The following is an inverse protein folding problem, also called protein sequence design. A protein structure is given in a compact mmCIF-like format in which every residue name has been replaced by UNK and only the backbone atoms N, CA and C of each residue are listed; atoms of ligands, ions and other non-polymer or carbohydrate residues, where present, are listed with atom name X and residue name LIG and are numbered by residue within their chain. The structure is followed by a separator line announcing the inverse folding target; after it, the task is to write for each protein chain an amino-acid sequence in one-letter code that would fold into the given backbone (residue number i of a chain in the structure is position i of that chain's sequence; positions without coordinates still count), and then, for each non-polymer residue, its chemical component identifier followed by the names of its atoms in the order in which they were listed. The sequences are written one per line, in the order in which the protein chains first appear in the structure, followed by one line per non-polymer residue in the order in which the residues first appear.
data_IF_356095919930
#
_entry.id   IF_356095919930
#
_cell.length_a   1.000
_cell.length_b   1.000
_cell.length_c   1.000
_cell.angle_alpha   90.00
_cell.angle_beta   90.00
_cell.angle_gamma   90.00
#
_symmetry.space_group_name_H-M   'P 1'
#
loop_
_entity.id
_entity.type
_entity.pdbx_description
1 polymer ?
#
# COMPACT_ATOMS: atom_id res chain seq x y z
N UNK A 1 6.15 6.30 26.59
CA UNK A 1 5.59 5.01 26.24
C UNK A 1 6.30 4.83 24.88
N UNK A 2 6.46 3.12 25.08
CA UNK A 2 7.37 2.46 23.85
C UNK A 2 6.71 1.93 23.05
N UNK A 3 6.73 1.83 21.77
CA UNK A 3 6.30 0.86 20.93
C UNK A 3 6.74 0.29 20.27
N UNK A 4 6.47 -1.37 20.25
CA UNK A 4 7.95 -2.42 19.57
C UNK A 4 7.31 -2.24 18.16
N UNK A 5 6.30 -2.44 17.62
CA UNK A 5 6.35 -2.01 16.26
C UNK A 5 4.78 -1.22 16.19
N UNK A 6 4.92 -0.61 14.63
CA UNK A 6 3.32 0.21 14.49
C UNK A 6 3.15 -0.61 12.99
N UNK A 7 1.59 -0.22 12.71
CA UNK A 7 1.08 -1.37 11.74
C UNK A 7 -0.54 -0.33 10.95
N UNK A 8 -0.52 -0.58 9.94
CA UNK A 8 -1.66 0.09 9.13
C UNK A 8 -2.62 -1.52 8.84
N UNK A 9 -4.21 -1.17 9.07
CA UNK A 9 -4.76 -2.55 9.24
C UNK A 9 -5.48 -1.45 7.83
N UNK A 10 -5.76 -2.49 6.65
CA UNK A 10 -6.51 -2.35 5.89
C UNK A 10 -7.75 -3.38 5.81
N UNK A 11 -9.39 -2.95 5.90
CA UNK A 11 -10.15 -3.71 5.42
C UNK A 11 -10.56 -3.96 4.44
N UNK A 12 -11.21 -5.23 3.66
CA UNK A 12 -11.14 -4.83 2.72
C UNK A 12 -12.29 -6.44 2.69
N UNK A 13 -12.99 -6.77 1.72
CA UNK A 13 -14.06 -7.16 0.85
C UNK A 13 -13.47 -7.96 -0.28
N UNK A 14 -12.29 -7.51 -0.91
CA UNK A 14 -11.41 -8.09 -1.90
C UNK A 14 -9.93 -8.43 -1.74
N UNK A 15 -10.61 -9.14 -0.50
CA UNK A 15 -8.70 -10.07 0.28
C UNK A 15 -7.92 -10.72 -0.95
N UNK A 16 -8.42 -11.57 -1.90
CA UNK A 16 -7.38 -12.08 -2.52
C UNK A 16 -6.50 -11.49 -3.33
N UNK A 17 -7.46 -10.25 -3.79
CA UNK A 17 -6.92 -9.45 -4.77
C UNK A 17 -6.05 -8.45 -4.41
N UNK A 18 -6.25 -7.93 -2.78
CA UNK A 18 -5.65 -6.67 -1.99
C UNK A 18 -4.04 -7.72 -1.77
N UNK A 19 -4.30 -9.25 -1.42
CA UNK A 19 -2.75 -9.47 -0.67
C UNK A 19 -2.03 -10.08 -1.68
N UNK A 20 -2.70 -9.95 -3.22
CA UNK A 20 -2.08 -10.66 -4.72
C UNK A 20 -1.13 -9.03 -4.90
N UNK A 21 -1.60 -7.97 -4.98
CA UNK A 21 -1.31 -6.53 -4.85
C UNK A 21 -0.24 -6.16 -4.30
N UNK A 22 -0.07 -6.18 -2.61
CA UNK A 22 0.70 -5.97 -2.24
C UNK A 22 1.50 -7.17 -2.06
N UNK A 23 1.24 -8.20 -2.13
CA UNK A 23 2.80 -8.95 -2.26
C UNK A 23 3.10 -8.92 -3.47
N UNK A 24 2.42 -9.28 -4.67
CA UNK A 24 3.57 -9.56 -5.89
C UNK A 24 3.49 -8.40 -6.76
N UNK A 25 2.78 -7.60 -6.66
CA UNK A 25 2.67 -6.50 -7.78
C UNK A 25 4.30 -5.24 -6.66
N UNK A 26 3.92 -4.95 -5.57
CA UNK A 26 5.04 -4.35 -4.58
C UNK A 26 5.62 -5.23 -3.93
N UNK A 27 5.97 -6.34 -4.12
CA UNK A 27 6.87 -7.24 -3.35
C UNK A 27 6.94 -7.38 -2.06
N UNK A 28 5.99 -6.41 -1.38
CA UNK A 28 5.62 -6.51 -0.07
C UNK A 28 6.08 -8.11 0.91
N UNK A 29 6.90 -8.80 1.31
CA UNK A 29 6.84 -9.75 2.25
C UNK A 29 5.44 -10.01 3.06
N UNK A 30 5.24 -11.41 2.88
CA UNK A 30 3.98 -11.99 3.99
C UNK A 30 4.98 -12.20 4.64
N UNK A 31 4.69 -12.07 6.19
CA UNK A 31 4.94 -12.47 7.40
C UNK A 31 3.99 -13.64 7.92
N UNK A 32 2.94 -13.31 7.61
CA UNK A 32 2.01 -14.46 8.41
C UNK A 32 0.75 -14.43 7.31
N UNK A 33 -0.18 -15.37 7.33
CA UNK A 33 -1.44 -15.52 7.13
C UNK A 33 -2.09 -16.35 8.34
N UNK A 34 -3.66 -16.37 8.36
CA UNK A 34 -4.41 -16.53 9.95
C UNK A 34 -5.62 -16.79 9.04
N UNK A 35 -6.02 -17.67 8.86
CA UNK A 35 -7.44 -18.02 8.19
C UNK A 35 -8.70 -18.88 8.83
N UNK A 36 -9.80 -18.65 9.11
CA UNK A 36 -10.85 -19.40 9.79
C UNK A 36 -12.00 -18.78 9.50
N UNK A 37 -12.84 -19.95 9.84
CA UNK A 37 -14.13 -19.70 9.29
C UNK A 37 -14.92 -18.31 9.20
N UNK A 38 -14.38 -17.49 10.09
CA UNK A 38 -14.80 -16.01 10.47
C UNK A 38 -14.67 -14.57 9.60
N UNK A 39 -12.99 -14.99 9.60
CA UNK A 39 -12.27 -13.97 8.91
C UNK A 39 -10.84 -14.43 8.22
N UNK A 40 -10.29 -13.66 7.29
CA UNK A 40 -8.91 -13.97 6.76
C UNK A 40 -8.17 -12.87 7.16
N UNK A 41 -6.62 -13.05 7.22
CA UNK A 41 -5.85 -11.92 7.76
C UNK A 41 -4.21 -12.00 7.11
N UNK A 42 -3.54 -11.45 6.30
CA UNK A 42 -2.35 -11.17 5.87
C UNK A 42 -2.01 -10.36 6.48
N UNK A 43 -0.43 -10.55 7.13
CA UNK A 43 0.32 -9.98 7.65
C UNK A 43 1.44 -9.36 6.81
N UNK A 44 2.22 -8.18 5.91
CA UNK A 44 3.05 -7.81 5.22
C UNK A 44 4.36 -7.01 5.91
N UNK A 45 5.33 -7.34 5.37
CA UNK A 45 6.34 -6.04 5.99
C UNK A 45 6.24 -5.08 5.18
N UNK A 46 5.76 -4.03 5.83
CA UNK A 46 6.00 -2.68 5.04
C UNK A 46 7.03 -1.53 5.39
N UNK A 47 8.05 -1.85 6.54
CA UNK A 47 9.25 -1.52 6.50
C UNK A 47 9.71 -2.18 7.85
N UNK A 48 10.65 -1.38 8.29
CA UNK A 48 11.19 -2.16 9.42
C UNK A 48 10.66 -1.74 10.80
N UNK A 49 10.15 -2.89 11.28
CA UNK A 49 9.47 -2.94 12.35
C UNK A 49 8.48 -1.82 12.21
N UNK A 50 7.41 -2.07 11.15
CA UNK A 50 6.18 -1.68 10.48
C UNK A 50 5.68 -3.05 9.63
N UNK A 51 4.28 -2.98 9.76
CA UNK A 51 3.58 -4.00 8.95
C UNK A 51 2.60 -3.48 8.26
N UNK A 52 1.69 -3.95 7.26
CA UNK A 52 0.73 -4.16 7.01
C UNK A 52 -0.13 -4.98 6.71
N UNK A 53 -1.62 -5.15 7.73
CA UNK A 53 -2.28 -5.78 7.64
C UNK A 53 -3.81 -6.03 6.29
N UNK A 54 -3.58 -7.43 5.98
CA UNK A 54 -4.91 -6.74 4.59
C UNK A 54 -5.81 -7.84 5.69
N UNK A 55 -7.49 -7.37 5.87
CA UNK A 55 -7.97 -8.30 6.70
C UNK A 55 -9.24 -8.00 5.86
N UNK A 56 -9.94 -8.97 6.26
CA UNK A 56 -11.71 -9.32 5.90
C UNK A 56 -12.65 -8.34 6.63
N UNK A 57 -13.78 -8.00 6.64
CA UNK A 57 -14.61 -7.49 7.79
C UNK A 57 -14.30 -5.98 7.77
N UNK A 58 -14.58 -5.25 9.20
CA UNK A 58 -14.11 -3.74 9.78
C UNK A 58 -14.62 -2.96 9.07
N UNK A 59 -16.63 -3.29 8.56
CA UNK A 59 -17.04 -2.67 7.53
C UNK A 59 -16.93 -2.21 6.20
N UNK A 60 -16.12 -3.13 5.47
CA UNK A 60 -15.61 -2.76 4.08
C UNK A 60 -16.99 -3.18 3.47
N UNK A 61 -16.72 -2.94 1.93
CA UNK A 61 -17.95 -2.99 1.64
C UNK A 61 -17.61 -4.04 -0.03
N UNK A 62 -18.30 -4.63 -0.76
CA UNK A 62 -17.89 -5.33 -1.76
C UNK A 62 -17.33 -4.62 -2.80
N UNK A 63 -18.18 -2.84 -2.84
CA UNK A 63 -17.99 -2.21 -4.41
C UNK A 63 -16.37 -1.50 -4.17
N UNK A 64 -15.68 -1.65 -2.48
CA UNK A 64 -14.12 -0.96 -2.77
C UNK A 64 -14.43 0.41 -1.84
N UNK A 65 -13.57 1.38 -2.21
CA UNK A 65 -13.75 2.71 -1.41
C UNK A 65 -13.22 3.59 -2.27
N UNK A 66 -13.50 4.76 -2.45
CA UNK A 66 -13.35 6.07 -2.77
C UNK A 66 -12.03 6.68 -1.94
N UNK A 67 -11.54 7.99 -2.44
CA UNK A 67 -10.46 8.70 -1.33
C UNK A 67 -11.55 9.46 -0.23
N UNK A 68 -12.67 9.71 -0.76
CA UNK A 68 -13.71 10.60 0.40
C UNK A 68 -14.06 9.66 1.71
N UNK A 69 -14.02 8.29 1.38
CA UNK A 69 -14.83 7.18 2.40
C UNK A 69 -13.17 6.45 2.79
N UNK A 70 -12.11 7.08 2.19
CA UNK A 70 -10.49 6.82 3.20
C UNK A 70 -9.65 7.66 2.86
N UNK A 71 -9.55 8.55 3.43
CA UNK A 71 -8.67 9.30 2.69
C UNK A 71 -7.45 9.49 3.81
N UNK A 72 -7.22 8.32 3.34
CA UNK A 72 -5.50 7.79 3.47
C UNK A 72 -4.84 7.33 2.29
N UNK A 73 -3.32 7.88 2.46
CA UNK A 73 -2.50 7.45 1.27
C UNK A 73 -1.38 6.69 1.97
N UNK A 74 -0.85 5.55 1.09
CA UNK A 74 0.21 4.93 1.32
C UNK A 74 0.80 5.30 0.48
N UNK A 75 2.28 5.86 1.39
CA UNK A 75 3.55 6.23 0.84
C UNK A 75 4.71 5.31 0.63
N UNK A 76 4.92 5.23 -0.64
CA UNK A 76 6.17 4.34 -0.59
C UNK A 76 6.94 4.90 -1.04
N UNK A 77 8.02 5.21 -0.73
CA UNK A 77 9.61 6.09 -0.67
C UNK A 77 10.28 4.96 -1.44
N UNK A 78 10.88 5.75 -3.03
CA UNK A 78 11.40 4.86 -4.30
C UNK A 78 12.77 5.45 -4.55
N UNK A 79 13.76 4.62 -5.24
CA UNK A 79 15.15 5.14 -5.64
C UNK A 79 14.57 6.26 -7.06
N UNK A 80 13.77 6.04 -7.75
CA UNK A 80 13.56 6.20 -9.06
C UNK A 80 11.83 6.20 -8.86
N UNK A 81 11.26 6.83 -9.64
CA UNK A 81 9.28 7.30 -9.36
C UNK A 81 9.49 6.78 -10.68
N UNK A 82 10.62 7.27 -11.88
CA UNK A 82 9.94 6.67 -13.05
C UNK A 82 10.29 5.77 -13.43
N UNK A 83 10.99 4.76 -12.68
CA UNK A 83 11.45 3.14 -12.66
C UNK A 83 10.42 2.48 -12.33
N UNK A 84 9.76 3.16 -11.41
CA UNK A 84 8.71 2.31 -10.10
C UNK A 84 7.72 2.61 -11.06
N UNK A 85 7.40 3.50 -11.34
CA UNK A 85 6.08 4.04 -12.38
C UNK A 85 6.30 2.98 -13.98
N UNK A 86 7.13 2.53 -14.62
CA UNK A 86 7.03 1.79 -15.14
C UNK A 86 7.06 0.34 -15.63
N UNK A 87 7.47 -0.21 -13.81
CA UNK A 87 7.47 -1.82 -13.34
C UNK A 87 5.53 -1.93 -12.82
N UNK A 88 5.18 -1.16 -12.50
CA UNK A 88 3.47 -1.07 -12.36
C UNK A 88 2.76 -0.97 -13.73
N UNK A 89 3.23 -0.34 -14.72
CA UNK A 89 2.22 -0.12 -15.82
C UNK A 89 2.39 -1.90 -16.70
N UNK A 90 3.97 -1.88 -16.46
CA UNK A 90 4.57 -3.51 -16.99
C UNK A 90 3.35 -3.99 -16.51
N UNK A 91 2.92 -4.64 -15.28
CA UNK A 91 1.81 -5.29 -14.70
C UNK A 91 0.59 -4.60 -14.88
N UNK A 92 0.07 -3.93 -15.49
CA UNK A 92 -1.28 -3.60 -15.85
C UNK A 92 -2.33 -2.50 -15.00
N UNK A 93 -0.98 -2.00 -14.32
CA UNK A 93 -1.72 -1.01 -13.27
C UNK A 93 -1.47 0.71 -13.31
N UNK A 94 -2.88 1.46 -13.48
CA UNK A 94 -2.14 2.71 -14.26
C UNK A 94 -1.91 3.62 -12.78
N UNK A 95 -0.71 4.13 -13.14
CA UNK A 95 -0.31 4.83 -12.37
C UNK A 95 -0.07 6.26 -12.49
N UNK A 96 -0.36 7.87 -12.24
CA UNK A 96 -0.44 9.00 -12.68
C UNK A 96 0.84 9.80 -12.13
N UNK A 97 1.61 10.11 -13.11
CA UNK A 97 2.73 10.66 -12.44
C UNK A 97 2.46 12.34 -12.53
N UNK A 98 3.32 12.82 -11.25
CA UNK A 98 2.95 14.52 -11.33
C UNK A 98 4.10 15.28 -11.05
N UNK A 99 4.31 16.25 -11.15
CA UNK A 99 5.39 17.08 -10.48
C UNK A 99 5.14 18.22 -10.06
N UNK A 100 5.70 17.92 -8.29
CA UNK A 100 5.76 19.29 -7.75
C UNK A 100 6.56 19.61 -7.75
N UNK A 101 6.70 21.20 -6.68
CA UNK A 101 7.72 21.65 -6.24
C UNK A 101 8.89 20.80 -5.63
N UNK A 102 8.56 20.11 -4.93
CA UNK A 102 9.23 19.10 -3.70
C UNK A 102 9.42 18.19 -4.35
N UNK A 103 9.38 17.52 -5.99
CA UNK A 103 9.73 16.70 -6.13
C UNK A 103 8.16 15.97 -6.98
N UNK A 104 8.64 14.71 -7.92
CA UNK A 104 7.73 13.81 -8.31
C UNK A 104 7.29 12.78 -7.86
N UNK A 105 5.80 12.61 -7.97
CA UNK A 105 5.11 11.42 -7.43
C UNK A 105 4.51 10.76 -8.14
N UNK A 106 4.03 9.17 -7.81
CA UNK A 106 3.24 8.31 -8.63
C UNK A 106 2.22 8.45 -8.33
N UNK A 107 0.98 8.03 -8.11
CA UNK A 107 0.15 7.87 -7.74
C UNK A 107 -0.80 6.67 -8.20
N UNK A 108 -1.29 5.44 -7.45
CA UNK A 108 -1.80 4.43 -8.38
C UNK A 108 -3.17 4.38 -6.82
N UNK A 109 -3.97 3.20 -7.55
CA UNK A 109 -4.69 2.44 -6.39
C UNK A 109 -4.69 1.09 -6.48
N UNK A 110 -4.99 0.78 -4.82
CA UNK A 110 -5.16 -0.80 -4.57
C UNK A 110 -6.38 -1.09 -5.06
N UNK A 111 -6.49 -2.31 -5.22
CA UNK A 111 -7.87 -3.23 -5.86
C UNK A 111 -9.31 -2.89 -5.21
N UNK A 112 -9.07 -2.59 -4.05
CA UNK A 112 -10.00 -1.98 -2.48
C UNK A 112 -10.11 0.09 -3.19
N UNK A 113 -9.65 0.53 -3.85
CA UNK A 113 -9.49 1.94 -4.17
C UNK A 113 -8.49 2.69 -2.74
N UNK A 114 -8.06 1.83 -2.05
CA UNK A 114 -6.97 2.41 -1.27
C UNK A 114 -6.32 3.32 -2.04
N UNK A 115 -5.54 4.70 -1.78
CA UNK A 115 -4.71 5.26 -2.58
C UNK A 115 -3.63 5.04 -1.64
N UNK A 116 -2.90 4.76 -2.85
CA UNK A 116 -0.82 5.00 -2.83
C UNK A 116 0.30 5.76 -3.52
N UNK A 117 0.97 5.98 -3.04
CA UNK A 117 2.13 6.70 -4.08
C UNK A 117 3.15 6.68 -3.51
N UNK A 118 3.79 6.60 -5.03
CA UNK A 118 5.75 6.99 -5.04
C UNK A 118 5.66 8.05 -4.53
N UNK A 119 6.84 8.52 -4.54
CA UNK A 119 8.09 9.25 -4.06
C UNK A 119 9.63 9.13 -4.36
N UNK A 120 10.41 9.91 -4.72
CA UNK A 120 12.06 9.07 -4.62
C UNK A 120 12.13 9.56 -3.48
N UNK A 121 12.86 8.87 -2.74
CA UNK A 121 13.80 8.76 -1.00
C UNK A 121 14.79 10.11 -1.56
N UNK A 122 14.44 11.07 -0.39
CA UNK A 122 15.65 12.05 -0.54
C UNK A 122 16.67 12.17 -0.36
N UNK A 123 17.92 12.71 -1.16
CA UNK A 123 19.27 12.15 -1.20
C UNK A 123 19.52 13.11 0.03
N UNK A 124 20.84 12.61 0.90
CA UNK A 124 21.11 13.23 2.33
C UNK A 124 19.90 12.96 3.48
N UNK A 125 20.16 13.94 4.49
CA UNK A 125 19.23 13.55 5.53
C UNK A 125 17.31 14.08 4.93
N UNK A 126 16.79 12.97 5.54
CA UNK A 126 15.39 13.51 5.60
C UNK A 126 14.47 14.58 6.08
N UNK A 127 14.14 14.90 5.66
CA UNK A 127 13.54 16.73 6.07
C UNK A 127 12.40 15.96 7.26
N UNK A 128 12.08 14.90 7.43
CA UNK A 128 11.00 14.01 8.15
C UNK A 128 11.06 12.81 8.51
#
# INVERSE_FOLDING_TARGET
MKFERTGVILCTEKYDECVAFYSEVLDLPIIETLNDDHSKLTVLRFGENTYLMVETGGKAITSGKSLSQNPVWLRFNVKSVEDATVELLDKGIDVKTKKEVWGTVGDFKDPDGNMCSFREEPSGEPSY
#
